data_IF_087245855872
#
_entry.id   IF_087245855872
#
_cell.length_a   1.000
_cell.length_b   1.000
_cell.length_c   1.000
_cell.angle_alpha   90.00
_cell.angle_beta   90.00
_cell.angle_gamma   90.00
#
_symmetry.space_group_name_H-M   'P 1'
#
loop_
_entity.id
_entity.type
_entity.pdbx_description
1 polymer ?
#
# COMPACT_ATOMS: atom_id res chain seq x y z
N UNK A 1 -3.43 27.70 11.61
CA UNK A 1 -4.96 27.19 10.84
C UNK A 1 -4.95 26.11 10.02
N UNK A 2 -5.02 25.34 10.27
CA UNK A 2 -5.22 24.17 8.96
C UNK A 2 -6.69 24.38 8.43
N UNK A 3 -6.63 25.41 6.95
CA UNK A 3 -7.50 25.25 6.07
C UNK A 3 -8.06 23.97 5.74
N UNK A 4 -8.80 23.32 5.74
CA UNK A 4 -9.13 21.95 4.98
C UNK A 4 -10.88 22.19 4.08
N UNK A 5 -10.77 22.23 3.21
CA UNK A 5 -11.82 21.54 2.61
C UNK A 5 -12.41 20.06 2.39
N UNK A 6 -14.06 19.58 2.24
CA UNK A 6 -14.39 18.68 2.22
C UNK A 6 -14.80 18.72 0.72
N UNK A 7 -14.20 17.27 0.50
CA UNK A 7 -14.61 16.90 -1.13
C UNK A 7 -15.25 15.50 -1.32
N UNK A 8 -16.38 15.62 -1.91
CA UNK A 8 -17.34 14.64 -2.31
C UNK A 8 -16.51 13.36 -3.52
N UNK A 9 -15.75 12.55 -3.08
CA UNK A 9 -15.24 11.17 -3.40
C UNK A 9 -16.17 10.04 -3.87
N UNK A 10 -16.54 9.59 -4.60
CA UNK A 10 -17.48 8.01 -5.31
C UNK A 10 -15.63 7.10 -5.51
N UNK A 11 -15.29 6.49 -4.31
CA UNK A 11 -14.49 5.59 -5.03
C UNK A 11 -14.18 4.51 -4.24
N UNK A 12 -13.59 2.97 -4.51
CA UNK A 12 -13.57 1.91 -4.02
C UNK A 12 -12.66 2.28 -2.68
N UNK A 13 -12.86 1.95 -1.76
CA UNK A 13 -11.89 2.02 -0.53
C UNK A 13 -10.99 -0.06 -0.26
N UNK A 14 -10.16 -0.41 -0.47
CA UNK A 14 -9.24 -1.46 -0.31
C UNK A 14 -8.57 -1.53 1.35
N UNK A 15 -8.78 -2.09 2.00
CA UNK A 15 -7.68 -2.70 2.99
C UNK A 15 -7.30 -3.82 2.95
N UNK A 16 -5.95 -3.41 2.83
CA UNK A 16 -4.85 -4.90 2.26
C UNK A 16 -4.38 -5.46 3.66
N UNK A 17 -4.47 -6.13 3.87
CA UNK A 17 -3.52 -7.02 4.79
C UNK A 17 -2.46 -7.88 4.07
N UNK A 18 -0.97 -7.66 3.92
CA UNK A 18 -0.49 -7.50 2.74
C UNK A 18 0.52 -9.28 3.25
N UNK A 19 0.86 -10.62 3.13
CA UNK A 19 1.93 -11.67 3.71
C UNK A 19 3.03 -10.91 3.95
N UNK A 20 3.62 -12.05 4.94
CA UNK A 20 5.17 -11.27 4.82
C UNK A 20 6.20 -12.20 4.14
N UNK A 21 6.40 -12.87 3.42
CA UNK A 21 6.49 -13.75 2.32
C UNK A 21 6.76 -12.82 0.52
N UNK A 22 7.80 -12.84 0.52
CA UNK A 22 7.92 -11.69 -0.84
C UNK A 22 7.64 -12.02 -1.75
N UNK A 23 7.32 -13.47 -1.68
CA UNK A 23 6.87 -13.76 -3.22
C UNK A 23 5.58 -13.51 -3.04
N UNK A 24 4.56 -14.25 -2.07
CA UNK A 24 3.04 -13.56 -1.95
C UNK A 24 2.74 -12.61 -1.84
N UNK A 25 3.78 -11.39 -1.46
CA UNK A 25 3.24 -10.19 -1.38
C UNK A 25 3.26 -9.97 -2.61
N UNK A 26 4.08 -10.16 -3.75
CA UNK A 26 4.77 -9.73 -4.93
C UNK A 26 3.33 -10.11 -6.06
N UNK A 27 2.82 -11.51 -5.59
CA UNK A 27 1.65 -12.06 -6.37
C UNK A 27 0.68 -11.05 -5.79
N UNK A 28 0.33 -11.06 -4.77
CA UNK A 28 -0.89 -10.13 -4.04
C UNK A 28 -0.97 -8.60 -4.89
N UNK A 29 0.40 -7.80 -4.79
CA UNK A 29 0.23 -6.60 -5.79
C UNK A 29 0.21 -6.53 -7.18
N UNK A 30 0.29 -8.08 -7.84
CA UNK A 30 0.62 -7.84 -9.07
C UNK A 30 -1.29 -7.89 -9.20
N UNK A 31 -1.96 -9.18 -8.66
CA UNK A 31 -3.54 -9.12 -8.54
C UNK A 31 -4.56 -7.71 -8.68
N UNK A 32 -3.32 -6.79 -7.54
CA UNK A 32 -4.61 -5.63 -7.21
C UNK A 32 -3.71 -4.88 -8.39
N UNK A 33 -3.24 -5.03 -8.99
CA UNK A 33 -2.42 -4.11 -10.23
C UNK A 33 -3.03 -4.27 -11.62
N UNK A 34 -3.40 -5.36 -11.94
CA UNK A 34 -4.40 -6.11 -13.12
C UNK A 34 -5.88 -5.89 -12.82
N UNK A 35 -6.48 -5.72 -11.06
CA UNK A 35 -7.74 -5.53 -11.30
C UNK A 35 -8.44 -3.72 -11.64
N UNK A 36 -6.83 -2.81 -11.91
CA UNK A 36 -7.14 -1.73 -12.02
C UNK A 36 -8.07 -1.26 -13.67
N UNK A 37 -7.86 -2.52 -14.16
CA UNK A 37 -8.70 -2.47 -15.43
C UNK A 37 -10.13 -2.50 -15.87
N UNK A 38 -11.18 -1.83 -14.47
CA UNK A 38 -12.57 -2.09 -14.27
C UNK A 38 -12.31 -0.22 -14.02
N UNK A 39 -11.71 0.52 -14.95
CA UNK A 39 -12.09 2.27 -14.23
C UNK A 39 -13.24 2.83 -14.72
N UNK A 40 -13.71 2.88 -13.67
CA UNK A 40 -15.23 4.16 -13.84
C UNK A 40 -14.89 5.10 -12.32
N UNK A 41 -13.96 4.85 -10.96
CA UNK A 41 -14.46 5.18 -10.23
C UNK A 41 -12.67 5.42 -9.77
N UNK A 42 -12.13 6.08 -8.86
CA UNK A 42 -11.06 6.25 -8.22
C UNK A 42 -11.05 4.92 -6.79
N UNK A 43 -9.49 4.69 -6.37
CA UNK A 43 -9.02 3.40 -5.74
C UNK A 43 -8.38 4.18 -4.84
N UNK A 44 -8.62 4.32 -3.68
CA UNK A 44 -7.89 4.46 -1.74
C UNK A 44 -7.51 3.16 -1.94
N UNK A 45 -6.26 2.90 -1.72
CA UNK A 45 -6.05 1.38 -1.22
C UNK A 45 -4.94 1.56 0.11
N UNK A 46 -5.05 1.33 1.72
CA UNK A 46 -4.42 0.97 2.81
C UNK A 46 -4.06 0.19 2.98
N UNK A 47 -3.57 0.03 4.36
CA UNK A 47 -3.65 -1.30 5.36
C UNK A 47 -1.91 -1.50 5.53
N UNK A 48 -1.85 -2.66 5.44
CA UNK A 48 -0.38 -3.37 6.36
C UNK A 48 0.34 -3.82 5.42
N UNK A 49 1.01 -3.05 4.43
CA UNK A 49 2.05 -3.55 3.14
C UNK A 49 3.03 -4.58 3.54
N UNK A 50 3.18 -5.33 4.80
CA UNK A 50 4.07 -5.64 5.41
C UNK A 50 5.67 -5.86 4.47
N UNK A 51 5.62 -4.25 4.29
CA UNK A 51 6.99 -4.41 2.83
C UNK A 51 7.20 -3.09 3.69
N UNK A 52 8.57 -2.77 4.39
CA UNK A 52 10.11 -2.05 4.47
C UNK A 52 10.61 -0.79 3.12
N UNK A 53 9.95 0.00 2.92
CA UNK A 53 10.00 0.23 1.58
C UNK A 53 11.65 1.19 1.71
N UNK A 54 11.34 2.17 3.23
CA UNK A 54 12.48 3.09 3.71
C UNK A 54 13.17 2.52 5.06
N UNK A 55 14.24 2.79 5.42
CA UNK A 55 15.00 2.26 6.71
C UNK A 55 13.89 3.84 8.00
N UNK A 56 13.56 4.97 7.40
CA UNK A 56 12.93 5.76 8.77
C UNK A 56 11.49 5.27 9.13
N UNK A 57 10.86 4.13 7.84
CA UNK A 57 9.96 3.55 8.15
C UNK A 57 10.12 2.58 9.63
N UNK A 58 11.13 1.77 9.65
CA UNK A 58 11.86 1.22 10.96
C UNK A 58 12.61 2.19 12.01
N UNK A 59 12.03 2.28 12.97
CA UNK A 59 12.81 2.76 14.83
C UNK A 59 13.76 1.51 14.85
N UNK A 60 14.92 2.49 14.93
CA UNK A 60 16.04 1.94 14.90
C UNK A 60 16.87 1.32 13.98
N UNK A 61 16.43 1.23 12.89
CA UNK A 61 16.86 0.68 11.83
C UNK A 61 18.55 1.54 10.77
N UNK A 62 19.49 0.75 10.90
CA UNK A 62 20.83 0.93 10.36
C UNK A 62 21.21 0.05 9.23
N UNK A 63 20.07 -0.95 9.12
CA UNK A 63 20.51 -2.43 7.87
C UNK A 63 19.63 -2.46 7.11
N UNK A 64 19.90 -2.63 5.88
CA UNK A 64 18.97 -2.92 4.92
C UNK A 64 19.03 -4.55 5.22
N UNK A 65 17.60 -4.57 5.28
CA UNK A 65 16.95 -6.00 4.99
C UNK A 65 16.45 -6.36 3.47
N UNK A 66 16.95 -7.92 3.56
CA UNK A 66 16.54 -8.79 2.30
C UNK A 66 14.83 -8.38 1.82
N UNK A 67 13.93 -8.05 3.12
CA UNK A 67 12.61 -7.57 3.06
C UNK A 67 12.44 -6.28 2.67
N UNK A 68 13.70 -5.55 2.48
CA UNK A 68 13.50 -4.30 2.06
C UNK A 68 13.83 -3.96 0.31
N UNK A 69 14.21 -5.12 0.14
CA UNK A 69 14.34 -5.20 -2.09
C UNK A 69 12.76 -5.83 -2.20
#
# INVERSE_FOLDING_TARGET
MLNGFLVRLECVIVNVYAPNEAASRQELWSVLYQLKSVPQIPWCIGGDSNKIKALCERSGGNRVDRNMR
#
